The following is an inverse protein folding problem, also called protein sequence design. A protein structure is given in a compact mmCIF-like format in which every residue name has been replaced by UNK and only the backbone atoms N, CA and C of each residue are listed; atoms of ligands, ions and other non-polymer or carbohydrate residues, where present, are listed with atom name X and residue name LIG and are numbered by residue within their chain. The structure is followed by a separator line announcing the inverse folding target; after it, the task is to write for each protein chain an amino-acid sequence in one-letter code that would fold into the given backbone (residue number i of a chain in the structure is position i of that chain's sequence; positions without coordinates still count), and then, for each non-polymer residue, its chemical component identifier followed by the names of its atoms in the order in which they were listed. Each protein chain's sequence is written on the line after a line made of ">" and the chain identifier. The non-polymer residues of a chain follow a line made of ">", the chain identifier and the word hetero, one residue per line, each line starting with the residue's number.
data_IF_938383459939
#
_entry.id   IF_938383459939
#
_cell.length_a   1.000
_cell.length_b   1.000
_cell.length_c   1.000
_cell.angle_alpha   90.00
_cell.angle_beta   90.00
_cell.angle_gamma   90.00
#
_symmetry.space_group_name_H-M   'P 1'
#
loop_
_entity.id
_entity.type
_entity.pdbx_description
1 polymer ?
#
# COMPACT_ATOMS: atom_id res chain seq x y z
N UNK A 1 -27.29 15.23 0.39
CA UNK A 1 -25.93 15.10 1.16
C UNK A 1 -26.07 13.70 1.30
N UNK A 2 -26.67 12.68 1.88
CA UNK A 2 -26.56 11.21 2.11
C UNK A 2 -26.11 10.82 1.17
N UNK A 3 -26.64 10.90 -0.26
CA UNK A 3 -25.69 10.09 -1.93
C UNK A 3 -24.67 10.88 -1.98
N UNK A 4 -24.45 11.82 -1.58
CA UNK A 4 -23.09 12.24 -1.46
C UNK A 4 -21.69 11.72 -0.62
N UNK A 5 -22.13 11.11 0.54
CA UNK A 5 -21.64 10.59 1.33
C UNK A 5 -21.31 9.31 1.12
N UNK A 6 -22.18 8.35 0.48
CA UNK A 6 -22.19 7.13 0.29
C UNK A 6 -21.42 6.86 -1.30
N UNK A 7 -21.46 7.63 -2.05
CA UNK A 7 -20.76 8.13 -3.46
C UNK A 7 -18.96 8.06 -3.14
N UNK A 8 -18.70 8.92 -2.04
CA UNK A 8 -17.20 8.79 -1.41
C UNK A 8 -16.93 7.63 -0.79
N UNK A 9 -17.70 7.14 0.01
CA UNK A 9 -17.77 5.80 1.40
C UNK A 9 -17.23 4.34 -0.69
N UNK A 10 -18.29 4.75 -1.99
CA UNK A 10 -17.82 3.84 -2.54
C UNK A 10 -16.35 4.00 -3.36
N UNK A 11 -16.15 5.39 -3.04
CA UNK A 11 -15.24 5.60 -4.07
C UNK A 11 -14.18 5.07 -3.41
N UNK A 12 -14.06 5.41 -1.99
CA UNK A 12 -12.31 4.69 -1.33
C UNK A 12 -12.77 2.98 -1.22
N UNK A 13 -14.08 2.93 -1.33
CA UNK A 13 -13.95 1.10 -0.82
C UNK A 13 -13.98 0.27 -2.39
N UNK A 14 -14.11 1.26 -3.77
CA UNK A 14 -13.22 0.79 -4.62
C UNK A 14 -11.59 0.81 -5.16
N UNK A 15 -11.38 2.43 -4.46
CA UNK A 15 -10.19 2.24 -4.11
C UNK A 15 -9.14 1.22 -3.11
N UNK A 16 -9.66 1.01 -2.20
CA UNK A 16 -8.99 -0.17 -1.56
C UNK A 16 -8.87 -1.18 -1.85
N UNK A 17 -10.06 -1.73 -2.95
CA UNK A 17 -10.06 -3.15 -3.41
C UNK A 17 -9.04 -3.37 -4.47
N UNK A 18 -8.88 -2.25 -5.34
CA UNK A 18 -8.14 -2.23 -6.62
C UNK A 18 -6.84 -1.84 -5.89
N UNK A 19 -6.61 -0.77 -4.93
CA UNK A 19 -4.64 -1.15 -4.54
C UNK A 19 -4.73 -2.36 -3.93
N UNK A 20 -5.56 -3.02 -3.28
CA UNK A 20 -5.13 -4.28 -2.62
C UNK A 20 -4.98 -5.26 -3.74
N UNK A 21 -5.65 -5.53 -4.51
CA UNK A 21 -5.45 -6.05 -5.52
C UNK A 21 -4.02 -6.12 -6.09
N UNK A 22 -3.28 -4.82 -6.16
CA UNK A 22 -2.68 -4.38 -6.94
C UNK A 22 -1.55 -4.94 -5.70
N UNK A 23 -1.79 -4.53 -4.73
CA UNK A 23 -0.59 -5.23 -3.62
C UNK A 23 -0.61 -6.19 -3.38
N UNK A 24 -1.03 -7.14 -3.64
CA UNK A 24 -1.04 -8.93 -2.98
C UNK A 24 -0.16 -9.30 -4.71
N UNK A 25 -0.17 -8.99 -6.14
CA UNK A 25 -0.01 -9.36 -7.21
C UNK A 25 1.59 -8.57 -7.13
N UNK A 26 1.78 -7.46 -6.65
CA UNK A 26 3.20 -7.06 -6.59
C UNK A 26 3.78 -7.56 -5.52
N UNK A 27 3.34 -8.69 -4.35
CA UNK A 27 3.73 -9.41 -3.59
C UNK A 27 4.15 -10.57 -3.55
N UNK A 28 3.19 -11.18 -4.42
CA UNK A 28 3.32 -12.53 -5.46
C UNK A 28 4.18 -12.61 -6.38
N UNK A 29 4.22 -11.52 -7.29
CA UNK A 29 5.59 -11.31 -8.11
C UNK A 29 7.23 -11.34 -7.55
N UNK A 30 6.99 -10.44 -6.02
CA UNK A 30 8.32 -10.73 -5.39
C UNK A 30 9.08 -12.06 -5.22
N UNK A 31 8.12 -12.97 -4.45
CA UNK A 31 8.15 -14.05 -4.12
C UNK A 31 9.01 -15.17 -5.35
N UNK A 32 8.34 -14.41 -6.45
CA UNK A 32 8.78 -15.71 -7.53
C UNK A 32 10.09 -14.92 -8.15
N UNK A 33 10.42 -13.70 -8.14
CA UNK A 33 11.99 -13.18 -8.66
C UNK A 33 12.88 -13.25 -7.42
N UNK A 34 11.88 -13.18 -6.12
CA UNK A 34 13.18 -12.94 -4.97
C UNK A 34 12.48 -13.77 -3.98
N UNK A 35 13.25 -15.33 -4.06
CA UNK A 35 12.92 -16.38 -3.29
C UNK A 35 13.20 -15.94 -1.70
N UNK A 36 12.63 -16.86 -0.92
CA UNK A 36 12.83 -16.92 0.54
C UNK A 36 14.18 -16.90 0.61
N UNK A 37 14.98 -16.75 1.83
CA UNK A 37 15.94 -17.16 2.25
C UNK A 37 15.85 -18.35 2.58
N UNK A 38 17.19 -19.24 2.64
CA UNK A 38 17.29 -20.70 2.81
C UNK A 38 16.88 -20.97 4.29
N UNK A 39 16.42 -21.68 4.71
CA UNK A 39 14.99 -21.78 5.86
C UNK A 39 14.49 -21.12 6.33
N UNK A 40 13.95 -20.19 5.80
CA UNK A 40 12.58 -19.19 5.79
C UNK A 40 11.26 -20.09 5.99
N UNK A 41 10.60 -20.43 7.32
CA UNK A 41 9.05 -20.70 6.50
C UNK A 41 8.64 -19.68 6.02
N UNK A 42 7.71 -19.22 4.98
CA UNK A 42 6.58 -18.00 4.69
C UNK A 42 5.36 -18.83 4.42
N UNK A 43 5.06 -20.02 4.86
CA UNK A 43 3.67 -20.76 4.24
C UNK A 43 2.88 -19.96 5.50
N UNK A 44 3.16 -19.62 6.54
CA UNK A 44 2.31 -19.36 7.88
C UNK A 44 2.73 -17.86 8.69
N UNK A 45 1.96 -17.24 9.12
CA UNK A 45 1.61 -16.27 9.63
C UNK A 45 3.15 -16.08 10.66
N UNK A 46 2.93 -16.57 11.22
CA UNK A 46 3.65 -17.21 12.52
C UNK A 46 6.01 -17.78 12.33
N UNK A 47 5.60 -18.58 11.18
CA UNK A 47 6.58 -19.37 10.65
C UNK A 47 7.61 -17.61 10.22
N UNK A 48 6.65 -16.87 8.83
CA UNK A 48 6.98 -15.72 8.83
C UNK A 48 7.68 -14.90 9.69
N UNK A 49 7.28 -14.69 10.66
CA UNK A 49 7.84 -13.66 11.56
C UNK A 49 9.04 -14.28 12.07
N UNK A 50 9.03 -15.70 12.63
CA UNK A 50 10.06 -16.08 13.21
C UNK A 50 11.26 -16.57 11.80
N UNK A 51 11.13 -16.34 11.11
CA UNK A 51 11.80 -16.36 9.80
C UNK A 51 12.45 -15.05 9.11
N UNK A 52 11.60 -14.13 9.92
CA UNK A 52 12.39 -12.47 9.20
C UNK A 52 13.84 -12.45 9.53
N UNK A 53 14.65 -12.79 10.94
CA UNK A 53 15.68 -12.76 11.38
C UNK A 53 16.42 -12.79 9.94
N UNK A 54 16.30 -14.41 9.03
CA UNK A 54 16.65 -14.29 8.03
C UNK A 54 16.76 -13.88 6.37
N UNK A 55 16.31 -12.95 6.69
CA UNK A 55 16.01 -11.77 5.58
C UNK A 55 16.78 -10.58 5.39
N UNK A 56 17.12 -10.81 4.05
CA UNK A 56 18.20 -9.71 3.37
C UNK A 56 17.70 -8.95 2.57
N UNK A 57 18.03 -7.27 2.78
CA UNK A 57 17.57 -5.79 1.99
C UNK A 57 16.89 -6.39 0.89
N UNK A 58 17.52 -7.58 -0.13
CA UNK A 58 16.20 -7.38 -1.27
C UNK A 58 15.11 -7.80 -1.25
N UNK A 59 14.88 -8.86 0.24
CA UNK A 59 14.02 -9.34 0.45
C UNK A 59 12.65 -8.51 0.63
N UNK A 60 12.90 -7.34 1.05
CA UNK A 60 11.88 -5.88 1.30
C UNK A 60 11.89 -5.27 0.40
N UNK A 61 12.54 -5.37 -0.79
CA UNK A 61 11.97 -4.36 -2.04
C UNK A 61 10.59 -4.48 -2.37
N UNK A 62 10.35 -5.75 -2.86
CA UNK A 62 8.82 -6.15 -3.14
C UNK A 62 7.70 -5.47 -2.05
N UNK A 63 8.01 -5.54 -0.53
CA UNK A 63 6.86 -5.45 0.09
C UNK A 63 6.93 -4.10 0.52
N UNK A 64 7.92 -2.98 -0.08
CA UNK A 64 7.89 -1.66 -0.22
C UNK A 64 7.03 -0.81 -1.49
N UNK A 65 7.42 -2.03 -2.36
CA UNK A 65 6.74 -1.60 -3.79
C UNK A 65 5.37 -2.10 -4.40
N UNK A 66 4.51 -3.12 -3.38
CA UNK A 66 3.38 -3.53 -3.11
C UNK A 66 2.70 -2.24 -2.66
N UNK A 67 3.08 -1.69 -1.04
CA UNK A 67 2.33 -0.84 -0.09
C UNK A 67 2.28 0.38 -0.83
N UNK A 68 3.51 0.83 -1.74
CA UNK A 68 3.86 1.77 -2.56
C UNK A 68 2.40 2.08 -3.68
N UNK A 69 2.93 1.16 -4.38
CA UNK A 69 1.99 1.01 -5.42
C UNK A 69 0.46 0.47 -5.73
N UNK A 70 -0.03 -0.13 -4.56
CA UNK A 70 -1.05 -0.15 -4.30
C UNK A 70 -1.75 0.70 -3.68
N UNK A 71 -1.07 1.93 -2.47
CA UNK A 71 -1.71 3.20 -2.18
C UNK A 71 -1.31 3.54 -3.25
N UNK A 72 -0.80 4.33 -4.30
CA UNK A 72 -0.91 5.29 -5.20
C UNK A 72 -2.71 4.78 -6.16
N UNK A 73 -2.40 3.09 -6.25
CA UNK A 73 -3.21 2.74 -7.19
C UNK A 73 -4.90 3.44 -6.53
N UNK A 74 -4.83 2.81 -5.66
CA UNK A 74 -6.34 3.01 -4.67
C UNK A 74 -6.69 4.41 -4.60
N UNK A 75 -5.24 5.38 -4.36
CA UNK A 75 -5.62 6.44 -4.04
C UNK A 75 -5.79 7.19 -5.33
N UNK A 76 -5.54 6.69 -6.31
CA UNK A 76 -5.70 7.85 -7.61
C UNK A 76 -7.29 6.85 -7.91
N UNK A 77 -7.19 5.40 -7.79
CA UNK A 77 -9.13 5.62 -8.35
C UNK A 77 -10.13 6.49 -7.72
N UNK A 78 -9.78 6.51 -6.23
CA UNK A 78 -10.77 7.14 -5.44
C UNK A 78 -10.95 8.14 -5.68
N UNK A 79 -9.44 9.26 -5.96
CA UNK A 79 -9.39 10.44 -6.21
C UNK A 79 -10.17 10.89 -7.89
N UNK A 80 -10.44 10.07 -8.40
CA UNK A 80 -10.63 10.14 -10.06
C UNK A 80 -12.24 9.91 -10.05
N UNK A 81 -12.51 9.55 -8.86
CA UNK A 81 -14.19 9.19 -9.16
C UNK A 81 -15.00 10.28 -8.48
N UNK A 82 -14.36 11.05 -6.67
CA UNK A 82 -14.69 11.97 -6.34
C UNK A 82 -13.87 13.32 -6.83
N UNK A 83 -14.83 14.01 -7.22
CA UNK A 83 -13.93 15.46 -8.33
C UNK A 83 -13.77 16.11 -7.08
N UNK A 84 -15.18 16.47 -5.94
CA UNK A 84 -14.94 17.97 -5.41
C UNK A 84 -14.51 17.52 -3.82
N UNK A 85 -14.67 16.04 -3.94
CA UNK A 85 -13.24 15.70 -2.46
C UNK A 85 -12.45 14.51 -3.17
N UNK A 86 -11.64 14.63 -4.14
CA UNK A 86 -10.60 13.78 -4.60
C UNK A 86 -9.60 13.89 -3.41
N UNK A 87 -8.81 14.81 -2.99
CA UNK A 87 -8.01 14.76 -1.52
C UNK A 87 -8.27 13.81 -0.59
N UNK A 88 -10.11 14.42 0.05
CA UNK A 88 -9.90 13.55 1.06
C UNK A 88 -10.27 12.28 0.53
N UNK A 89 -10.85 11.37 -0.41
CA UNK A 89 -10.79 10.26 -0.55
C UNK A 89 -9.45 9.74 -0.85
N UNK A 90 -8.55 10.46 -1.61
CA UNK A 90 -6.74 9.74 -1.76
C UNK A 90 -6.40 9.40 -0.20
N UNK A 91 -6.13 10.68 0.59
CA UNK A 91 -6.06 9.98 1.98
C UNK A 91 -6.27 9.65 2.73
N UNK A 92 -7.42 9.10 2.86
CA UNK A 92 -8.36 8.25 3.05
C UNK A 92 -7.58 6.63 2.76
N UNK A 93 -7.61 6.42 1.63
CA UNK A 93 -6.66 5.36 1.07
C UNK A 93 -5.29 5.37 1.43
N UNK A 94 -4.57 6.24 1.41
CA UNK A 94 -3.32 6.34 1.78
C UNK A 94 -3.11 6.11 3.75
N UNK A 95 -4.27 6.62 4.59
CA UNK A 95 -3.85 6.15 6.03
C UNK A 95 -4.96 4.86 6.08
N UNK A 96 -5.57 4.46 5.61
CA UNK A 96 -5.55 2.85 5.55
C UNK A 96 -5.02 1.92 5.15
N UNK A 97 -4.13 2.31 4.14
CA UNK A 97 -2.83 1.52 3.45
C UNK A 97 -1.80 1.58 5.09
N UNK A 98 -1.28 2.88 5.61
CA UNK A 98 -0.46 2.95 6.48
C UNK A 98 -0.99 2.20 7.52
N UNK A 99 -1.85 2.39 7.87
CA UNK A 99 -2.18 1.55 9.49
C UNK A 99 -2.13 0.06 8.93
N UNK A 100 -2.56 -0.66 7.50
CA UNK A 100 -1.85 -1.46 7.55
C UNK A 100 -0.89 -2.21 7.37
N UNK A 101 0.11 -1.22 6.90
CA UNK A 101 1.78 -1.02 6.93
C UNK A 101 2.10 -1.41 8.31
N UNK A 102 1.53 -0.06 9.16
CA UNK A 102 1.71 -0.43 10.88
C UNK A 102 1.65 -1.60 11.64
N UNK A 103 0.47 -1.89 11.38
CA UNK A 103 0.16 -3.47 12.01
C UNK A 103 1.20 -4.43 11.00
N UNK A 104 1.97 -4.48 10.09
CA UNK A 104 2.93 -4.92 9.72
C UNK A 104 4.04 -4.89 10.30
N UNK A 105 4.43 -3.53 10.33
CA UNK A 105 5.69 -3.53 11.10
C UNK A 105 5.78 -4.12 12.60
N UNK A 106 4.57 -3.86 13.41
CA UNK A 106 4.36 -4.12 14.45
C UNK A 106 4.34 -5.67 14.76
N UNK A 107 3.89 -6.53 13.95
CA UNK A 107 3.62 -7.77 14.24
C UNK A 107 5.26 -8.49 13.47
N UNK A 108 5.58 -8.14 12.30
CA UNK A 108 6.67 -8.77 11.61
C UNK A 108 7.91 -8.10 11.82
N UNK A 109 9.02 -8.54 12.80
CA UNK A 109 10.43 -7.51 13.06
C UNK A 109 10.79 -7.53 11.95
N UNK A 110 10.87 -5.88 11.23
CA UNK A 110 11.42 -5.83 10.54
C UNK A 110 13.04 -4.84 10.83
N UNK A 111 13.90 -4.97 9.79
CA UNK A 111 14.86 -3.77 10.37
C UNK A 111 14.87 -2.18 10.02
N UNK A 112 15.23 -1.38 11.07
CA UNK A 112 14.95 -0.47 11.29
C UNK A 112 14.74 0.94 9.81
N UNK A 113 15.83 0.31 9.82
CA UNK A 113 15.82 1.46 8.00
C UNK A 113 14.64 1.15 7.09
N UNK A 114 14.15 -0.15 7.15
CA UNK A 114 13.06 -0.76 6.10
C UNK A 114 12.11 -0.11 6.61
N UNK A 115 11.44 -0.07 8.04
CA UNK A 115 10.13 0.31 8.65
C UNK A 115 10.22 1.93 8.54
N UNK A 116 11.18 2.49 8.69
CA UNK A 116 11.22 3.80 8.20
C UNK A 116 11.21 4.31 7.20
N UNK A 117 11.83 3.73 5.53
CA UNK A 117 11.45 3.42 4.75
C UNK A 117 10.05 3.60 4.07
N UNK A 118 9.61 2.62 4.45
CA UNK A 118 8.05 1.67 4.61
C UNK A 118 7.23 2.89 4.76
N UNK A 119 7.25 3.32 6.15
CA UNK A 119 5.90 3.72 6.47
C UNK A 119 6.17 5.27 6.08
N UNK A 120 7.40 6.07 5.99
CA UNK A 120 7.22 7.35 5.58
C UNK A 120 6.75 7.61 3.77
N UNK A 121 7.44 6.69 2.99
CA UNK A 121 7.68 7.04 1.62
C UNK A 121 6.53 6.28 0.55
N UNK A 122 6.11 4.41 1.40
CA UNK A 122 5.32 3.80 1.17
C UNK A 122 3.26 4.58 0.99
N UNK A 123 2.90 5.46 1.77
CA UNK A 123 1.67 5.50 2.03
C UNK A 123 1.08 6.93 1.86
N UNK A 124 1.12 7.86 2.50
CA UNK A 124 0.89 9.45 2.43
C UNK A 124 1.39 9.70 1.19
N UNK A 125 2.82 9.77 0.87
CA UNK A 125 3.29 10.67 -0.40
C UNK A 125 3.15 9.83 -1.53
N UNK A 126 2.66 8.40 -1.44
CA UNK A 126 1.90 8.45 -2.60
C UNK A 126 0.76 8.31 -3.03
N UNK A 127 -0.09 8.97 -1.72
CA UNK A 127 -1.35 9.38 -2.35
C UNK A 127 -1.61 11.05 -2.45
N UNK A 128 -0.44 11.88 -2.07
CA UNK A 128 -0.07 12.67 -2.59
C UNK A 128 0.31 12.77 -4.26
N UNK A 129 1.31 11.96 -4.74
CA UNK A 129 1.48 11.70 -5.88
C UNK A 129 0.60 11.85 -6.75
N UNK A 130 -0.54 10.32 -6.64
CA UNK A 130 -1.56 10.11 -7.01
C UNK A 130 -2.59 11.37 -7.33
N UNK A 131 -2.88 12.70 -5.86
CA UNK A 131 -3.44 13.43 -6.38
C UNK A 131 -3.07 14.28 -7.11
N UNK A 132 -1.49 14.37 -6.95
CA UNK A 132 -0.85 15.64 -8.53
C UNK A 132 -0.72 15.29 -9.78
N UNK A 133 -1.39 13.15 -9.94
CA UNK A 133 -1.37 13.18 -11.32
C UNK A 133 -2.70 13.60 -11.62
N UNK A 134 -4.05 13.44 -10.99
CA UNK A 134 -5.15 13.48 -10.95
C UNK A 134 -5.21 14.99 -11.14
N UNK A 135 -4.96 15.74 -10.92
CA UNK A 135 -4.88 17.32 -11.03
C UNK A 135 -4.66 17.95 -12.00
N UNK A 136 -3.73 16.99 -12.50
CA UNK A 136 -2.61 17.34 -14.15
C UNK A 136 -3.65 16.51 -15.09
N UNK A 137 -4.50 15.37 -15.08
CA UNK A 137 -5.15 15.11 -15.66
C UNK A 137 -6.82 15.78 -16.39
N UNK A 138 -6.85 16.92 -15.22
CA UNK A 138 -8.09 17.64 -15.16
C UNK A 138 -8.00 18.98 -15.84
N UNK A 139 -6.78 19.12 -15.74
CA UNK A 139 -6.16 20.86 -16.11
C UNK A 139 -6.23 20.58 -17.69
N UNK A 140 -5.99 19.33 -18.46
CA UNK A 140 -6.38 19.17 -19.97
C UNK A 140 -8.12 19.16 -20.12
#
# INVERSE_FOLDING_TARGET
>A
MVQNVLYGIGSVLLGLILGSVLNITVLNLGTILIPAPEGADVSTMEGLRDSMHLFLPKNFLFPFLAHASGTFLGSLIAAMLRKEHASICAYAIGFLFFLGGLINVIYLPSPLWFTLVDLIFAYLPMSYCALVLVSRIRSK
#
